data_IF_815101168696
#
_entry.id   IF_815101168696
#
_cell.length_a   1.000
_cell.length_b   1.000
_cell.length_c   1.000
_cell.angle_alpha   90.00
_cell.angle_beta   90.00
_cell.angle_gamma   90.00
#
_symmetry.space_group_name_H-M   'P 1'
#
loop_
_entity.id
_entity.type
_entity.pdbx_description
1 polymer ?
#
# COMPACT_ATOMS: atom_id res chain seq x y z
N UNK A 1 28.39 -39.58 -21.03
CA UNK A 1 27.43 -38.35 -21.03
C UNK A 1 26.55 -38.38 -21.64
N UNK A 2 25.02 -38.86 -21.01
CA UNK A 2 23.63 -38.83 -21.23
C UNK A 2 22.81 -37.55 -20.22
N UNK A 3 22.20 -36.65 -20.42
CA UNK A 3 21.60 -35.86 -19.89
C UNK A 3 20.87 -36.50 -18.78
N UNK A 4 20.66 -36.47 -17.89
CA UNK A 4 20.15 -36.61 -16.38
C UNK A 4 18.74 -35.65 -16.53
N UNK A 5 17.54 -36.53 -17.46
CA UNK A 5 16.41 -35.77 -17.25
C UNK A 5 15.68 -35.30 -16.34
N UNK A 6 15.69 -34.20 -15.27
CA UNK A 6 14.97 -33.97 -14.12
C UNK A 6 13.08 -33.91 -14.54
N UNK A 7 12.45 -34.91 -14.72
CA UNK A 7 11.23 -35.37 -14.59
C UNK A 7 11.10 -34.15 -13.13
N UNK A 8 10.29 -33.26 -14.01
CA UNK A 8 9.95 -32.30 -12.92
C UNK A 8 8.07 -33.33 -13.07
N UNK A 9 7.70 -33.87 -11.41
CA UNK A 9 6.71 -34.56 -10.99
C UNK A 9 5.86 -33.60 -11.46
N UNK A 10 5.16 -33.42 -12.38
CA UNK A 10 3.80 -32.31 -12.93
C UNK A 10 2.44 -32.37 -11.81
N UNK A 11 2.86 -31.64 -10.97
CA UNK A 11 1.83 -31.65 -9.87
C UNK A 11 0.31 -31.25 -10.38
N UNK A 12 -0.68 -32.46 -9.85
CA UNK A 12 -2.11 -32.41 -10.56
C UNK A 12 -2.71 -30.84 -10.35
N UNK A 13 -2.52 -29.80 -11.32
CA UNK A 13 -3.16 -28.87 -11.33
C UNK A 13 -4.93 -28.72 -10.54
N UNK A 14 -5.27 -29.81 -10.84
CA UNK A 14 -6.67 -30.49 -10.39
C UNK A 14 -6.66 -30.18 -8.83
N UNK A 15 -5.66 -30.45 -7.96
CA UNK A 15 -5.55 -30.65 -6.23
C UNK A 15 -5.67 -28.94 -5.66
N UNK A 16 -5.05 -28.11 -6.19
CA UNK A 16 -4.96 -26.87 -5.75
C UNK A 16 -6.07 -26.00 -6.24
N UNK A 17 -6.92 -26.58 -7.11
CA UNK A 17 -8.15 -25.67 -7.47
C UNK A 17 -9.63 -25.89 -6.07
N UNK A 18 -9.28 -26.34 -5.12
CA UNK A 18 -10.81 -27.26 -4.62
C UNK A 18 -10.86 -26.30 -3.29
N UNK A 19 -10.27 -25.37 -3.21
CA UNK A 19 -10.93 -24.71 -2.11
C UNK A 19 -10.43 -23.07 -2.07
N UNK A 20 -11.72 -22.15 -2.32
CA UNK A 20 -11.41 -20.93 -2.13
C UNK A 20 -12.26 -19.91 -3.34
N UNK A 21 -12.86 -20.53 -4.11
CA UNK A 21 -13.60 -20.29 -5.45
C UNK A 21 -15.24 -20.62 -5.28
N UNK A 22 -15.89 -20.03 -4.53
CA UNK A 22 -17.55 -20.28 -5.28
C UNK A 22 -17.94 -19.31 -6.23
N UNK A 23 -18.68 -19.67 -7.23
CA UNK A 23 -18.76 -18.15 -8.37
C UNK A 23 -19.76 -17.61 -7.56
N UNK A 24 -19.93 -17.12 -6.30
CA UNK A 24 -20.95 -15.97 -5.80
C UNK A 24 -19.66 -15.18 -5.01
N UNK A 25 -18.12 -15.30 -5.29
CA UNK A 25 -17.43 -14.25 -4.31
C UNK A 25 -17.53 -14.20 -2.76
N UNK A 26 -18.04 -15.31 -2.09
CA UNK A 26 -17.91 -15.37 -0.79
C UNK A 26 -17.39 -16.65 -0.33
N UNK A 27 -15.97 -17.06 -0.78
CA UNK A 27 -15.65 -18.20 -0.99
C UNK A 27 -14.84 -17.55 0.74
N UNK A 28 -14.67 -18.84 1.87
CA UNK A 28 -13.84 -18.75 2.84
C UNK A 28 -12.24 -18.09 2.45
N UNK A 29 -11.86 -16.71 3.44
CA UNK A 29 -10.65 -15.97 2.95
C UNK A 29 -9.22 -17.10 3.34
N UNK A 30 -8.73 -16.94 2.50
CA UNK A 30 -7.40 -17.69 1.75
C UNK A 30 -6.36 -17.56 3.15
N UNK A 31 -5.77 -19.24 3.63
CA UNK A 31 -4.88 -18.95 4.67
C UNK A 31 -3.35 -19.24 3.97
N UNK A 32 -2.49 -18.72 4.69
CA UNK A 32 -1.27 -19.40 4.34
C UNK A 32 -0.87 -20.97 3.95
N UNK A 33 -1.93 -21.60 4.69
CA UNK A 33 -1.52 -22.86 5.38
C UNK A 33 -2.51 -23.83 3.52
N UNK A 34 -3.10 -23.04 3.11
CA UNK A 34 -3.91 -23.51 1.73
C UNK A 34 -3.08 -23.47 0.39
N UNK A 35 -1.99 -23.33 0.83
CA UNK A 35 -0.71 -23.48 -0.36
C UNK A 35 0.40 -24.82 0.51
N UNK A 36 0.83 -25.38 -1.02
CA UNK A 36 1.70 -26.24 -0.62
C UNK A 36 2.59 -26.23 0.31
N UNK A 37 3.02 -27.24 1.01
CA UNK A 37 4.25 -27.10 2.47
C UNK A 37 5.28 -26.69 1.64
N UNK A 38 6.23 -27.61 0.39
CA UNK A 38 7.40 -26.93 -0.47
C UNK A 38 7.32 -26.10 -1.16
N UNK A 39 6.29 -25.43 -1.58
CA UNK A 39 6.17 -23.95 -2.09
C UNK A 39 6.33 -23.35 -0.73
N UNK A 40 5.69 -23.76 0.29
CA UNK A 40 5.83 -22.30 1.33
C UNK A 40 7.41 -22.16 2.42
N UNK A 41 8.08 -23.59 2.03
CA UNK A 41 9.30 -23.50 2.89
C UNK A 41 10.31 -23.02 1.79
N UNK A 42 10.26 -23.39 0.47
CA UNK A 42 11.17 -22.15 -0.48
C UNK A 42 10.84 -21.26 -0.54
N UNK A 43 9.69 -20.30 -0.34
CA UNK A 43 9.83 -19.22 -0.49
C UNK A 43 10.03 -18.37 0.43
N UNK A 44 9.40 -19.07 1.87
CA UNK A 44 10.68 -18.39 3.48
C UNK A 44 12.13 -18.16 2.77
N UNK A 45 12.51 -19.40 2.76
CA UNK A 45 14.19 -19.00 2.20
C UNK A 45 14.34 -17.86 1.28
N UNK A 46 13.52 -17.28 0.54
CA UNK A 46 13.78 -16.18 -0.41
C UNK A 46 13.17 -14.95 0.27
N UNK A 47 12.93 -14.72 1.65
CA UNK A 47 12.33 -13.42 1.90
C UNK A 47 13.63 -12.64 2.62
N UNK A 48 13.54 -11.89 2.55
CA UNK A 48 15.08 -10.72 3.53
C UNK A 48 13.41 -10.51 4.67
N UNK A 49 13.72 -10.14 5.82
CA UNK A 49 13.29 -9.58 6.99
C UNK A 49 14.35 -8.15 7.07
N UNK A 50 13.78 -7.35 6.70
CA UNK A 50 14.28 -5.90 7.69
C UNK A 50 13.54 -5.50 8.57
N UNK A 51 14.16 -4.78 9.67
CA UNK A 51 13.99 -4.04 10.69
C UNK A 51 13.66 -2.73 10.81
N UNK A 52 13.15 -1.88 10.80
CA UNK A 52 13.34 -0.46 10.91
C UNK A 52 13.05 0.22 11.98
N UNK A 53 13.82 0.52 13.08
CA UNK A 53 13.68 1.60 14.28
C UNK A 53 13.42 2.57 13.88
N UNK A 54 11.97 3.16 14.52
CA UNK A 54 11.83 4.66 14.23
C UNK A 54 12.60 5.63 15.13
N UNK A 55 13.81 5.88 15.01
CA UNK A 55 14.10 7.14 16.15
C UNK A 55 13.78 8.22 16.05
N UNK A 56 13.57 8.83 15.21
CA UNK A 56 12.70 10.29 14.84
C UNK A 56 12.13 10.19 13.45
N UNK A 57 11.03 11.06 13.52
CA UNK A 57 10.28 11.67 12.26
C UNK A 57 10.38 12.98 12.08
N UNK A 58 10.65 13.73 10.77
CA UNK A 58 10.52 15.07 10.49
C UNK A 58 9.89 15.20 9.08
N UNK A 59 8.39 15.75 9.35
CA UNK A 59 7.95 16.09 8.27
C UNK A 59 8.27 17.53 7.92
N UNK A 60 8.36 18.13 6.41
CA UNK A 60 8.20 19.50 5.62
C UNK A 60 6.71 19.10 5.31
N UNK A 61 6.19 20.55 5.44
CA UNK A 61 4.64 20.47 4.46
C UNK A 61 4.92 22.13 4.07
N UNK A 62 5.10 21.85 2.88
CA UNK A 62 5.30 23.17 1.75
C UNK A 62 3.96 23.59 0.99
N UNK A 63 3.04 24.37 1.67
CA UNK A 63 1.89 25.16 1.49
C UNK A 63 1.71 26.26 1.42
N UNK A 64 3.09 26.69 0.84
CA UNK A 64 2.73 28.38 0.29
C UNK A 64 2.68 28.94 1.50
N UNK A 65 3.27 28.43 3.05
CA UNK A 65 3.89 29.37 4.44
C UNK A 65 3.85 31.08 4.36
N UNK A 66 4.48 31.37 3.38
CA UNK A 66 5.16 32.81 3.44
C UNK A 66 4.15 33.70 2.81
N UNK A 67 2.71 33.06 1.89
CA UNK A 67 1.87 34.16 1.66
C UNK A 67 0.63 34.22 2.37
N UNK A 68 0.14 35.69 2.09
CA UNK A 68 -0.50 36.48 2.89
C UNK A 68 -1.39 35.62 3.16
N UNK A 69 -2.37 35.98 3.77
CA UNK A 69 -3.66 35.68 4.58
C UNK A 69 -4.86 35.14 3.58
N UNK A 70 -4.73 36.50 3.25
CA UNK A 70 -5.61 36.60 1.81
C UNK A 70 -5.54 35.81 0.64
N UNK A 71 -4.36 35.37 0.18
CA UNK A 71 -4.00 34.55 -0.76
C UNK A 71 -4.39 32.71 -0.52
N UNK A 72 -4.16 32.82 1.19
CA UNK A 72 -4.61 31.24 1.28
C UNK A 72 -6.14 30.90 1.12
N UNK A 73 -5.98 31.95 1.75
CA UNK A 73 -8.30 32.17 1.41
C UNK A 73 -8.98 31.41 0.16
N UNK A 74 -8.00 32.17 -0.52
CA UNK A 74 -8.40 31.84 -2.41
C UNK A 74 -7.89 30.45 -2.50
N UNK A 75 -6.83 29.72 -2.18
CA UNK A 75 -6.36 28.37 -2.68
C UNK A 75 -7.46 27.43 -2.23
N UNK A 76 -8.00 27.59 -0.96
CA UNK A 76 -8.98 26.55 -0.57
C UNK A 76 -10.05 26.29 -0.99
N UNK A 77 -11.05 27.07 -1.53
CA UNK A 77 -12.16 27.13 -2.84
C UNK A 77 -11.76 26.62 -4.09
N UNK A 78 -10.40 26.87 -4.69
CA UNK A 78 -9.84 26.46 -5.71
C UNK A 78 -9.32 25.14 -5.88
N UNK A 79 -9.00 24.83 -5.20
CA UNK A 79 -8.44 23.21 -4.21
C UNK A 79 -9.68 22.04 -4.04
N UNK A 80 -11.23 23.19 -3.36
CA UNK A 80 -12.05 22.38 -3.32
C UNK A 80 -13.50 21.82 -4.77
N UNK A 81 -12.81 22.96 -5.40
CA UNK A 81 -13.54 22.66 -6.56
C UNK A 81 -13.10 21.74 -7.95
N UNK A 82 -11.58 21.08 -7.27
CA UNK A 82 -11.24 20.09 -8.04
C UNK A 82 -11.71 18.80 -7.92
N UNK A 83 -12.13 17.73 -8.43
CA UNK A 83 -12.85 16.82 -8.44
C UNK A 83 -11.89 15.66 -8.10
N UNK A 84 -10.48 15.73 -8.01
CA UNK A 84 -9.48 14.50 -7.50
C UNK A 84 -9.83 14.49 -6.50
N UNK A 85 -9.13 13.39 -5.85
CA UNK A 85 -9.39 13.06 -4.00
C UNK A 85 -7.97 13.72 -3.29
N UNK A 86 -6.60 14.30 -3.96
CA UNK A 86 -5.49 14.60 -3.86
C UNK A 86 -5.97 15.92 -3.45
N UNK A 87 -6.38 16.89 -4.03
CA UNK A 87 -6.83 18.24 -4.30
C UNK A 87 -7.70 18.12 -2.55
N UNK A 88 -8.47 17.47 -2.81
CA UNK A 88 -9.44 17.62 -1.28
C UNK A 88 -8.82 17.60 -0.06
N UNK A 89 -7.72 16.44 -0.01
CA UNK A 89 -6.53 16.35 0.70
C UNK A 89 -5.74 17.42 0.96
N UNK A 90 -5.18 17.66 0.24
CA UNK A 90 -4.60 18.76 0.01
C UNK A 90 -5.32 20.58 0.58
N UNK A 91 -6.09 20.28 0.35
CA UNK A 91 -7.16 21.56 0.81
C UNK A 91 -7.22 21.85 2.74
N UNK A 92 -7.22 20.62 2.96
CA UNK A 92 -7.94 20.13 4.04
C UNK A 92 -6.29 20.43 4.99
N UNK A 93 -5.42 20.04 4.22
CA UNK A 93 -3.88 20.00 4.99
C UNK A 93 -3.70 21.57 4.96
N UNK A 94 -4.26 22.42 4.13
CA UNK A 94 -3.79 23.84 4.52
C UNK A 94 -4.32 24.50 5.11
N UNK A 95 -5.58 24.07 5.24
CA UNK A 95 -6.59 24.58 6.45
C UNK A 95 -5.98 24.24 7.68
N UNK A 96 -5.53 23.06 7.69
CA UNK A 96 -4.55 22.75 9.31
C UNK A 96 -3.99 23.50 9.55
N UNK A 97 -2.98 23.38 8.60
CA UNK A 97 -1.13 24.34 8.55
C UNK A 97 -1.33 25.56 8.85
N UNK A 98 -2.33 26.80 8.15
CA UNK A 98 -2.78 27.49 8.21
C UNK A 98 -2.48 28.19 9.93
N UNK A 99 -3.58 27.27 11.00
CA UNK A 99 -3.86 27.40 11.94
C UNK A 99 -2.57 27.89 12.87
N UNK A 100 -1.29 26.30 12.59
CA UNK A 100 -0.53 26.23 12.96
C UNK A 100 0.31 27.62 13.33
N UNK A 101 0.82 28.01 12.05
CA UNK A 101 1.84 29.42 11.82
C UNK A 101 1.01 30.91 12.34
N UNK A 102 -0.19 30.75 12.56
CA UNK A 102 0.08 32.18 13.49
C UNK A 102 -0.70 32.07 14.85
N UNK A 103 -0.12 30.66 15.85
CA UNK A 103 0.57 30.50 16.96
C UNK A 103 2.05 30.71 17.52
N UNK A 104 2.69 31.03 16.20
CA UNK A 104 3.84 31.86 16.68
C UNK A 104 4.31 33.23 16.27
#
# INVERSE_FOLDING_TARGET
MSEGSLEYDSTPKAELAAKGQEPDGKGTAWEVDDAPKPYIEIMKKAIIGIEIEVKSMVGKWKMSQELKAEDRKGVKPGLREMIDEISRVVADIVEMKSIDISRH
#
